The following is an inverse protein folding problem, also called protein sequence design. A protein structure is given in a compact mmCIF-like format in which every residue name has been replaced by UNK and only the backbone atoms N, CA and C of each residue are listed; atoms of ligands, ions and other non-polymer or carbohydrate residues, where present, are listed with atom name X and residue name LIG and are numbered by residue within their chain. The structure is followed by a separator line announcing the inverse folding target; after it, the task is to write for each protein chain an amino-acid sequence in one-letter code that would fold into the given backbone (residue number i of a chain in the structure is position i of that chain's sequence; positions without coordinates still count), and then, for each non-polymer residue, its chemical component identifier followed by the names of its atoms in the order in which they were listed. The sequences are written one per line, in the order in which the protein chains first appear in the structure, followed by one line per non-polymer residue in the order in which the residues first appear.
data_IF_809087041131
#
_entry.id   IF_809087041131
#
_cell.length_a   1.000
_cell.length_b   1.000
_cell.length_c   1.000
_cell.angle_alpha   90.00
_cell.angle_beta   90.00
_cell.angle_gamma   90.00
#
_symmetry.space_group_name_H-M   'P 1'
#
loop_
_entity.id
_entity.type
_entity.pdbx_description
1 polymer ?
#
# COMPACT_ATOMS: atom_id res chain seq x y z
N UNK A 1 1.56 48.32 -12.77
CA UNK A 1 1.66 47.63 -11.42
C UNK A 1 2.51 46.33 -11.18
N UNK A 2 3.21 46.42 -10.38
CA UNK A 2 4.44 45.45 -10.18
C UNK A 2 3.30 44.53 -9.24
N UNK A 3 3.30 43.25 -9.72
CA UNK A 3 2.55 41.96 -8.59
C UNK A 3 3.55 41.85 -7.78
N UNK A 4 3.82 42.05 -6.93
CA UNK A 4 4.39 41.17 -5.76
C UNK A 4 3.80 40.08 -5.57
N UNK A 5 4.74 39.39 -5.97
CA UNK A 5 4.78 37.81 -5.04
C UNK A 5 4.99 37.81 -3.65
N UNK A 6 3.95 37.41 -2.74
CA UNK A 6 3.89 37.40 -1.66
C UNK A 6 3.85 35.63 -0.96
N UNK A 7 4.93 35.21 -1.04
CA UNK A 7 5.60 33.82 -1.02
C UNK A 7 4.83 33.33 0.66
N UNK A 8 3.56 33.12 0.44
CA UNK A 8 2.69 32.29 1.58
C UNK A 8 3.90 31.44 2.21
N UNK A 9 4.69 31.26 2.89
CA UNK A 9 5.09 30.26 3.77
C UNK A 9 3.85 29.49 4.18
N UNK A 10 2.99 28.61 3.48
CA UNK A 10 2.07 27.89 4.25
C UNK A 10 3.30 26.67 4.68
N UNK A 11 3.85 26.74 5.81
CA UNK A 11 4.41 25.36 6.54
C UNK A 11 3.91 24.30 6.57
N UNK A 12 4.05 23.80 5.80
CA UNK A 12 3.93 21.99 5.54
C UNK A 12 4.27 21.77 6.72
N UNK A 13 3.43 21.45 7.66
CA UNK A 13 3.22 20.52 8.68
C UNK A 13 4.69 19.10 8.42
N UNK A 14 6.00 19.14 8.52
CA UNK A 14 6.69 18.00 8.33
C UNK A 14 6.03 17.00 9.31
N UNK A 15 4.99 16.23 9.12
CA UNK A 15 5.18 15.30 9.83
C UNK A 15 6.04 14.34 10.30
N UNK A 16 6.18 14.85 11.44
CA UNK A 16 7.70 14.66 12.43
C UNK A 16 7.82 12.93 11.99
N UNK A 17 8.48 12.07 10.97
CA UNK A 17 9.11 11.39 10.55
C UNK A 17 10.15 10.91 11.51
N UNK A 18 9.50 9.34 11.96
CA UNK A 18 10.32 8.69 12.80
C UNK A 18 10.70 7.46 12.34
N UNK A 19 11.97 7.10 12.38
CA UNK A 19 12.49 6.01 12.13
C UNK A 19 12.65 4.27 13.26
N UNK A 20 11.31 3.61 13.08
CA UNK A 20 11.40 2.45 13.73
C UNK A 20 11.87 1.16 13.07
N UNK A 21 12.50 -0.05 13.46
CA UNK A 21 12.42 -1.22 13.68
C UNK A 21 11.59 -0.98 12.72
N UNK A 22 11.11 -1.98 11.17
CA UNK A 22 10.09 -2.84 10.98
C UNK A 22 9.16 -3.31 11.56
N UNK A 23 9.62 -4.29 12.34
CA UNK A 23 8.71 -5.30 13.59
C UNK A 23 7.76 -4.23 14.37
N UNK A 24 8.37 -3.47 14.51
CA UNK A 24 7.70 -2.30 15.47
C UNK A 24 7.05 -1.12 15.17
N UNK A 25 6.66 -1.27 13.82
CA UNK A 25 6.08 -0.35 12.64
C UNK A 25 4.47 -0.43 13.39
N UNK A 26 3.79 0.51 13.82
CA UNK A 26 2.51 0.32 13.74
C UNK A 26 1.37 -0.38 12.82
N UNK A 27 1.44 -0.07 11.38
CA UNK A 27 0.87 -0.77 10.68
C UNK A 27 1.37 -2.45 10.99
N UNK A 28 2.05 -3.09 11.23
CA UNK A 28 2.30 -4.37 11.54
C UNK A 28 1.90 -4.81 12.86
N UNK A 29 1.98 -3.61 14.05
CA UNK A 29 1.42 -4.46 15.56
C UNK A 29 -0.04 -4.60 15.71
N UNK A 30 -0.96 -4.58 14.86
CA UNK A 30 -2.52 -4.76 15.17
C UNK A 30 -2.31 -6.40 14.89
N UNK A 31 -2.81 -7.30 16.23
CA UNK A 31 -2.89 -8.92 15.49
C UNK A 31 -4.23 -8.96 14.60
N UNK A 32 -3.92 -9.71 13.96
CA UNK A 32 -5.27 -10.36 13.13
C UNK A 32 -6.01 -11.32 14.20
N UNK A 33 -7.13 -10.68 14.45
CA UNK A 33 -8.18 -11.61 15.26
C UNK A 33 -8.23 -12.88 13.83
N UNK A 34 -7.37 -13.92 14.79
CA UNK A 34 -6.82 -14.94 13.85
C UNK A 34 -8.04 -16.16 14.77
N UNK A 35 -9.35 -15.58 13.84
CA UNK A 35 -10.45 -17.59 13.91
C UNK A 35 -11.53 -16.68 13.49
N UNK A 36 -11.45 -16.91 11.80
CA UNK A 36 -12.81 -17.55 11.00
C UNK A 36 -12.09 -18.73 10.01
N UNK A 37 -12.87 -19.66 10.00
CA UNK A 37 -12.64 -20.56 9.20
C UNK A 37 -11.57 -20.94 8.21
N UNK A 38 -11.30 -22.44 8.94
CA UNK A 38 -12.31 -23.37 8.66
C UNK A 38 -12.83 -24.22 7.39
N UNK A 39 -12.07 -23.53 6.50
CA UNK A 39 -11.78 -24.27 4.92
C UNK A 39 -10.93 -24.21 4.22
N UNK A 40 -9.96 -25.34 3.88
CA UNK A 40 -8.74 -25.18 3.08
C UNK A 40 -9.25 -25.97 1.90
N UNK A 41 -10.16 -25.39 1.38
CA UNK A 41 -10.47 -25.98 -0.19
C UNK A 41 -10.61 -24.40 -0.45
N UNK A 42 -9.18 -24.37 -1.66
CA UNK A 42 -9.36 -23.67 -2.91
C UNK A 42 -9.05 -22.02 -2.59
N UNK A 43 -8.82 -21.90 -1.51
CA UNK A 43 -8.03 -19.92 -1.11
C UNK A 43 -6.95 -20.12 -1.52
N UNK A 44 -6.95 -19.26 -2.26
CA UNK A 44 -5.74 -18.45 -2.86
C UNK A 44 -4.60 -17.87 -1.83
N UNK A 45 -3.23 -18.40 -1.97
CA UNK A 45 -2.68 -17.46 -0.40
C UNK A 45 -2.20 -16.12 -1.10
N UNK A 46 -2.58 -15.84 -0.12
CA UNK A 46 -2.72 -14.28 0.37
C UNK A 46 -1.33 -13.51 0.35
N UNK A 47 -1.37 -12.79 -0.57
CA UNK A 47 0.14 -11.91 -0.39
C UNK A 47 -0.28 -10.23 -0.47
N UNK A 48 -0.10 -9.87 0.48
CA UNK A 48 -0.61 -8.56 0.54
C UNK A 48 0.26 -7.32 0.63
N UNK A 49 1.50 -7.55 0.67
CA UNK A 49 2.58 -7.11 0.33
C UNK A 49 3.56 -7.11 -1.04
N UNK A 50 3.80 -5.46 -1.45
CA UNK A 50 4.34 -5.67 -2.61
C UNK A 50 6.13 -4.87 -2.34
N UNK A 51 7.06 -4.93 -3.10
CA UNK A 51 8.27 -3.85 -2.98
C UNK A 51 8.47 -3.24 -4.29
N UNK A 52 8.61 -1.97 -4.11
CA UNK A 52 8.92 -0.74 -5.22
C UNK A 52 10.25 -1.81 -6.30
N UNK A 53 11.65 -2.52 -5.29
CA UNK A 53 12.60 -2.76 -6.04
C UNK A 53 13.55 -1.86 -5.16
N UNK A 54 13.01 -0.84 -4.34
CA UNK A 54 13.93 -0.07 -4.17
C UNK A 54 14.43 0.60 -2.48
N UNK A 55 12.91 1.37 -2.33
CA UNK A 55 12.89 1.64 -0.50
C UNK A 55 11.62 1.72 0.03
N UNK A 56 10.61 1.30 -0.96
CA UNK A 56 9.33 1.53 -0.59
C UNK A 56 8.25 0.07 -0.52
N UNK A 57 8.19 0.10 0.31
CA UNK A 57 7.09 -1.63 0.74
C UNK A 57 5.87 -0.42 0.92
N UNK A 58 4.76 -1.44 0.42
CA UNK A 58 3.21 -1.43 0.06
C UNK A 58 2.79 -2.60 0.77
N UNK A 59 1.86 -2.28 1.59
CA UNK A 59 0.68 -2.87 2.55
C UNK A 59 -0.81 -2.53 2.14
N UNK A 60 -1.34 -3.66 1.94
CA UNK A 60 -2.84 -3.71 1.58
C UNK A 60 -3.47 -4.01 2.83
N UNK A 61 -4.19 -2.91 3.76
CA UNK A 61 -5.09 -3.28 4.83
C UNK A 61 -6.51 -3.54 4.37
N UNK A 62 -6.57 -5.20 4.62
CA UNK A 62 -7.99 -5.97 4.05
C UNK A 62 -9.06 -5.22 5.27
N UNK A 63 -8.54 -4.81 6.02
CA UNK A 63 -10.24 -4.34 7.25
C UNK A 63 -10.36 -2.87 7.03
N UNK A 64 -9.02 -1.82 6.59
CA UNK A 64 -9.38 -0.22 6.95
C UNK A 64 -9.38 -0.50 4.85
N UNK A 65 -9.69 -1.15 3.98
CA UNK A 65 -9.71 -1.27 2.75
C UNK A 65 -8.30 0.00 2.27
N UNK A 66 -7.61 0.16 2.72
CA UNK A 66 -6.30 1.07 1.98
C UNK A 66 -4.94 0.27 2.05
N UNK A 67 -3.68 1.15 1.24
CA UNK A 67 -2.60 0.84 1.02
C UNK A 67 -2.28 1.75 2.37
N UNK A 68 -1.47 1.17 2.81
CA UNK A 68 0.14 1.43 3.71
C UNK A 68 1.28 1.92 2.18
N UNK A 69 2.22 2.68 2.66
CA UNK A 69 3.17 2.55 1.88
C UNK A 69 4.20 3.58 3.13
N UNK A 70 5.12 2.44 2.93
CA UNK A 70 5.98 2.44 3.99
C UNK A 70 7.23 3.21 3.18
N UNK A 71 8.17 3.84 3.57
CA UNK A 71 9.06 4.29 3.13
C UNK A 71 10.48 3.44 4.27
N UNK A 72 11.22 2.77 3.61
CA UNK A 72 12.11 1.76 4.38
C UNK A 72 13.95 2.77 4.13
N UNK A 73 14.52 2.14 5.25
CA UNK A 73 16.11 2.57 5.25
C UNK A 73 16.84 0.42 5.54
N UNK A 74 17.07 0.63 4.43
CA UNK A 74 18.14 -1.03 4.63
C UNK A 74 19.60 -0.64 4.72
N UNK A 75 20.00 -0.98 6.53
CA UNK A 75 21.24 -1.20 6.33
C UNK A 75 21.65 -2.27 6.41
N UNK A 76 23.26 -2.54 5.71
CA UNK A 76 23.99 -3.97 6.00
C UNK A 76 24.74 -3.93 7.39
N UNK A 77 24.89 -5.14 7.70
CA UNK A 77 24.68 -6.61 7.26
C UNK A 77 23.80 -7.18 8.89
N UNK A 78 23.36 -5.92 9.48
CA UNK A 78 22.55 -6.49 10.44
C UNK A 78 20.73 -6.71 10.35
N UNK A 79 20.26 -7.54 10.63
CA UNK A 79 18.96 -7.52 10.42
C UNK A 79 18.16 -6.74 11.44
N UNK A 80 18.64 -6.07 12.53
CA UNK A 80 17.72 -4.55 13.22
C UNK A 80 18.04 -3.43 12.32
N UNK A 81 18.96 -3.28 11.01
CA UNK A 81 19.31 -2.37 10.00
C UNK A 81 17.84 -1.83 9.51
N UNK A 82 17.11 -2.60 9.54
CA UNK A 82 15.58 -2.10 8.51
C UNK A 82 14.33 -1.41 9.35
N UNK A 83 14.69 -0.18 8.75
CA UNK A 83 14.02 0.85 9.45
C UNK A 83 12.95 1.31 8.44
N UNK A 84 11.50 1.30 9.15
CA UNK A 84 10.52 2.00 8.30
C UNK A 84 10.17 3.40 9.04
N UNK A 85 9.37 4.41 7.65
CA UNK A 85 9.40 5.23 8.71
C UNK A 85 7.70 5.62 8.86
N UNK A 86 7.26 5.96 10.00
CA UNK A 86 6.35 6.29 10.75
C UNK A 86 5.79 7.68 10.48
N UNK A 87 4.67 8.13 10.80
CA UNK A 87 3.26 7.41 9.99
C UNK A 87 3.51 6.85 8.63
N UNK A 88 3.05 5.44 8.29
CA UNK A 88 3.12 5.16 7.23
C UNK A 88 1.94 6.22 5.95
N UNK A 89 2.18 6.80 4.89
CA UNK A 89 1.39 6.94 3.83
C UNK A 89 0.34 6.32 3.53
N UNK A 90 -0.97 6.73 3.59
CA UNK A 90 -2.37 6.13 3.13
C UNK A 90 -2.44 6.27 1.77
N UNK A 91 -2.99 5.24 1.16
CA UNK A 91 -3.84 5.79 -0.09
C UNK A 91 -4.99 4.99 -0.35
N UNK A 92 -5.49 5.58 -0.75
CA UNK A 92 -7.13 4.78 -1.01
C UNK A 92 -8.17 4.48 -2.50
N UNK A 93 -8.46 3.75 -2.88
CA UNK A 93 -8.97 3.75 -4.61
C UNK A 93 -9.97 4.58 -4.03
N UNK A 94 -10.26 5.24 -5.35
CA UNK A 94 -11.78 6.32 -5.64
C UNK A 94 -12.47 5.45 -5.96
N UNK A 95 -12.74 3.97 -6.12
CA UNK A 95 -13.64 3.05 -5.76
C UNK A 95 -13.82 1.76 -4.78
N UNK A 96 -14.98 1.68 -4.31
CA UNK A 96 -15.49 0.74 -3.57
C UNK A 96 -14.31 -0.60 -4.20
N UNK A 97 -14.07 -0.81 -3.27
CA UNK A 97 -13.29 -2.92 -4.00
C UNK A 97 -14.95 -3.55 -3.08
N UNK A 98 -15.70 -3.94 -4.20
CA UNK A 98 -17.01 -5.08 -3.97
C UNK A 98 -16.24 -6.42 -3.08
N UNK A 99 -14.94 -6.68 -3.62
CA UNK A 99 -14.22 -7.90 -3.17
C UNK A 99 -12.79 -8.11 -2.43
N UNK A 100 -12.74 -9.20 -1.50
CA UNK A 100 -11.86 -9.03 -0.84
C UNK A 100 -10.22 -9.18 -1.97
N UNK A 101 -9.49 -8.49 -1.80
CA UNK A 101 -7.70 -8.65 -2.17
C UNK A 101 -7.48 -10.10 -1.56
N UNK A 102 -7.10 -10.57 -2.66
CA UNK A 102 -6.27 -11.69 -2.13
C UNK A 102 -4.40 -11.56 -2.37
N UNK A 103 -3.83 -10.86 -3.82
CA UNK A 103 -2.81 -10.61 -4.03
C UNK A 103 -2.21 -8.96 -4.45
N UNK A 104 -1.20 -8.34 -4.24
CA UNK A 104 -0.93 -7.22 -4.75
C UNK A 104 0.28 -7.35 -5.71
N UNK A 105 0.84 -6.79 -6.44
CA UNK A 105 1.89 -6.26 -7.17
C UNK A 105 2.06 -5.17 -7.90
N UNK A 106 3.40 -4.49 -7.50
CA UNK A 106 3.68 -3.02 -8.13
C UNK A 106 4.58 -3.29 -9.57
N UNK A 107 3.56 -2.54 -10.69
CA UNK A 107 4.52 -2.64 -11.96
C UNK A 107 6.19 -1.69 -11.65
N UNK A 108 6.61 -2.17 -12.40
CA UNK A 108 8.50 -1.80 -12.48
C UNK A 108 9.16 -0.67 -12.34
N UNK A 109 8.01 0.83 -12.86
CA UNK A 109 8.50 2.19 -12.20
C UNK A 109 7.90 2.41 -11.27
N UNK A 110 7.15 1.79 -10.66
CA UNK A 110 6.28 2.20 -9.14
C UNK A 110 4.91 3.01 -9.08
N UNK A 111 4.50 2.89 -10.26
CA UNK A 111 3.34 3.51 -10.82
C UNK A 111 1.82 3.44 -10.68
N UNK A 112 2.13 1.95 -10.18
CA UNK A 112 0.52 1.36 -10.23
C UNK A 112 0.98 0.09 -9.85
N UNK A 113 -0.50 -0.27 -8.97
CA UNK A 113 -0.63 -1.44 -8.51
C UNK A 113 -1.39 -2.39 -9.37
N UNK A 114 -1.67 -3.78 -8.83
CA UNK A 114 -2.34 -4.35 -9.46
C UNK A 114 -3.09 -5.16 -8.15
N UNK A 115 -4.24 -5.09 -7.94
CA UNK A 115 -5.22 -5.62 -7.12
C UNK A 115 -5.55 -6.39 -7.55
N UNK A 116 -5.57 -8.19 -7.41
CA UNK A 116 -5.95 -9.81 -8.12
C UNK A 116 -6.98 -9.79 -6.68
N UNK A 117 -8.53 -9.82 -6.94
CA UNK A 117 -9.54 -10.78 -5.99
C UNK A 117 -10.09 -11.86 -6.64
N UNK A 118 -10.40 -12.63 -5.61
CA UNK A 118 -11.38 -13.84 -6.68
C UNK A 118 -12.33 -13.24 -7.80
N UNK A 119 -12.78 -12.08 -7.56
CA UNK A 119 -14.05 -12.46 -8.85
C UNK A 119 -13.02 -10.78 -9.96
N UNK A 120 -12.15 -10.62 -9.64
CA UNK A 120 -10.93 -10.35 -11.09
C UNK A 120 -9.84 -9.56 -10.29
N UNK A 121 -9.51 -8.37 -11.31
CA UNK A 121 -7.94 -7.78 -11.33
C UNK A 121 -8.38 -6.30 -11.43
N UNK A 122 -8.00 -6.01 -10.81
CA UNK A 122 -8.29 -4.10 -10.59
C UNK A 122 -6.53 -3.33 -10.63
N UNK A 123 -6.99 -2.33 -11.44
CA UNK A 123 -4.96 -1.44 -11.41
C UNK A 123 -5.33 -0.05 -10.49
N UNK A 124 -4.77 0.00 -9.65
CA UNK A 124 -4.85 1.03 -8.34
C UNK A 124 -3.76 2.02 -9.19
N UNK A 125 -3.31 3.13 -9.39
CA UNK A 125 -2.49 3.97 -9.93
C UNK A 125 -2.26 4.86 -9.14
N UNK A 126 -0.97 4.83 -8.73
CA UNK A 126 -0.20 5.83 -7.36
C UNK A 126 -0.26 7.02 -7.21
N UNK A 127 -0.69 7.58 -7.96
CA UNK A 127 -0.89 9.03 -8.53
C UNK A 127 -2.57 9.45 -8.14
N UNK A 128 -2.62 10.34 -7.45
CA UNK A 128 -3.40 11.14 -6.55
C UNK A 128 -3.66 12.37 -6.04
N UNK A 129 -5.23 12.57 -5.76
CA UNK A 129 -5.53 14.13 -5.31
C UNK A 129 -5.09 13.97 -3.92
N UNK A 130 -4.28 14.74 -3.02
CA UNK A 130 -4.29 14.51 -1.79
C UNK A 130 -5.54 14.99 -1.03
N UNK A 131 -6.71 14.52 -0.16
CA UNK A 131 -7.46 14.36 0.87
C UNK A 131 -6.80 15.67 1.87
N UNK A 132 -7.35 16.75 1.81
CA UNK A 132 -7.12 18.00 2.81
C UNK A 132 -7.59 17.37 4.09
N UNK A 133 -8.13 16.46 4.84
CA UNK A 133 -9.09 16.21 5.82
C UNK A 133 -7.82 15.02 6.42
N UNK A 134 -7.30 13.96 5.99
CA UNK A 134 -6.47 12.91 6.83
C UNK A 134 -5.65 12.69 6.10
N UNK A 135 -4.89 13.19 5.41
CA UNK A 135 -3.36 13.17 4.21
C UNK A 135 -3.20 12.01 3.84
N UNK A 136 -4.24 11.22 3.25
CA UNK A 136 -4.73 10.09 2.90
C UNK A 136 -4.78 10.90 1.14
N UNK A 137 -4.13 9.85 -0.03
CA UNK A 137 -4.34 9.97 -0.98
C UNK A 137 -5.20 8.97 -1.82
N UNK A 138 -6.04 9.86 -2.43
CA UNK A 138 -7.30 9.11 -3.52
C UNK A 138 -6.64 8.63 -4.76
N UNK A 139 -6.38 7.55 -4.99
CA UNK A 139 -5.87 6.68 -5.98
C UNK A 139 -6.77 6.35 -7.12
N UNK A 140 -6.58 6.56 -8.35
CA UNK A 140 -7.43 6.00 -9.44
C UNK A 140 -7.36 4.35 -9.60
N UNK A 141 -8.49 4.19 -9.62
CA UNK A 141 -8.65 2.78 -9.70
C UNK A 141 -9.66 2.17 -10.45
N UNK A 142 -9.20 1.00 -11.49
CA UNK A 142 -9.95 0.93 -12.45
C UNK A 142 -9.96 -0.95 -12.32
N UNK A 143 -11.54 -1.33 -12.09
CA UNK A 143 -11.62 -2.80 -12.21
C UNK A 143 -11.96 -3.23 -13.75
N UNK A 144 -11.72 -4.76 -13.88
CA UNK A 144 -12.01 -4.95 -15.13
C UNK A 144 -12.36 -7.11 -14.54
N UNK A 145 -13.87 -7.06 -14.58
CA UNK A 145 -14.42 -7.91 -13.69
C UNK A 145 -14.02 -9.45 -14.77
N UNK A 146 -13.53 -9.32 -15.62
CA UNK A 146 -13.98 -10.95 -16.76
C UNK A 146 -12.21 -11.00 -17.35
N UNK A 147 -11.50 -10.68 -16.33
CA UNK A 147 -9.91 -11.40 -16.12
C UNK A 147 -9.71 -12.41 -15.09
N UNK A 148 -10.12 -13.51 -15.39
CA UNK A 148 -9.58 -14.58 -14.63
C UNK A 148 -8.53 -14.64 -14.49
N UNK A 149 -7.60 -14.69 -13.66
CA UNK A 149 -6.19 -14.82 -13.37
C UNK A 149 -6.60 -16.35 -12.67
N UNK A 150 -5.65 -17.29 -13.83
CA UNK A 150 -5.58 -18.33 -13.66
C UNK A 150 -4.28 -18.42 -12.97
N UNK A 151 -4.17 -18.47 -11.34
CA UNK A 151 -3.73 -18.83 -10.87
C UNK A 151 -2.94 -20.08 -10.80
N UNK A 152 -1.85 -20.57 -11.85
CA UNK A 152 -1.10 -21.49 -11.98
C UNK A 152 0.29 -20.94 -11.09
N UNK A 153 0.56 -21.77 -10.49
CA UNK A 153 2.01 -21.72 -9.12
C UNK A 153 2.77 -21.20 -9.93
N UNK A 154 3.75 -20.24 -10.23
CA UNK A 154 5.31 -20.43 -10.29
C UNK A 154 5.75 -19.16 -9.04
N UNK A 155 6.34 -19.26 -7.75
CA UNK A 155 6.78 -18.30 -6.92
C UNK A 155 8.00 -17.86 -8.27
N UNK A 156 7.81 -16.54 -8.36
CA UNK A 156 9.50 -15.98 -8.51
C UNK A 156 9.58 -14.97 -8.02
N UNK A 157 10.89 -14.88 -6.88
CA UNK A 157 11.77 -14.56 -6.28
C UNK A 157 12.17 -13.03 -6.84
#
# INVERSE_FOLDING_TARGET
MRYNFEEEDGGRQSEDVEWLPLQHHPVFSTPPDRDRDGDRALTMPKNLLAWDGASRLYFWDSYKTCLHRLSLRLGEPDPTSLLAASPSKVLQADVQLNSEVQRISINRNGSALFLVSLDGLYVMYLYGRTSTKENTIICRARGRSDLYVSAMGNTIC
#
